data_IF_372820934698
#
_entry.id   IF_372820934698
#
_cell.length_a   1.000
_cell.length_b   1.000
_cell.length_c   1.000
_cell.angle_alpha   90.00
_cell.angle_beta   90.00
_cell.angle_gamma   90.00
#
_symmetry.space_group_name_H-M   'P 1'
#
loop_
_entity.id
_entity.type
_entity.pdbx_description
1 polymer ?
#
# COMPACT_ATOMS: atom_id res chain seq x y z
N UNK A 1 -14.73 11.72 9.46
CA UNK A 1 -13.16 12.08 9.75
C UNK A 1 -13.32 13.56 9.41
N UNK A 2 -12.84 14.55 10.48
CA UNK A 2 -12.69 16.25 9.95
C UNK A 2 -12.12 16.26 8.96
N UNK A 3 -12.24 17.98 8.56
CA UNK A 3 -11.24 18.34 7.57
C UNK A 3 -10.14 17.86 7.77
N UNK A 4 -9.04 18.48 9.00
CA UNK A 4 -8.13 18.20 10.15
C UNK A 4 -8.07 16.87 10.61
N UNK A 5 -7.31 16.43 10.43
CA UNK A 5 -7.40 14.66 11.50
C UNK A 5 -6.06 14.39 11.62
N UNK A 6 -5.54 13.33 12.65
CA UNK A 6 -4.54 13.20 12.96
C UNK A 6 -4.18 11.40 12.60
N UNK A 7 -3.19 10.87 12.45
CA UNK A 7 -3.09 9.76 11.82
C UNK A 7 -1.40 9.37 12.92
N UNK A 8 -1.53 8.81 13.97
CA UNK A 8 -1.00 8.34 14.69
C UNK A 8 -0.29 6.71 14.46
N UNK A 9 1.32 6.69 13.97
CA UNK A 9 1.75 5.15 14.69
C UNK A 9 2.39 4.88 15.76
N UNK A 10 2.92 3.48 16.07
CA UNK A 10 3.62 3.18 17.75
C UNK A 10 4.73 2.87 17.07
N UNK A 11 5.44 2.87 16.10
CA UNK A 11 6.57 2.57 15.85
C UNK A 11 7.42 2.75 14.55
N UNK A 12 8.86 3.11 14.26
CA UNK A 12 9.12 3.28 12.75
C UNK A 12 9.02 2.62 11.94
N UNK A 13 8.90 1.71 12.10
CA UNK A 13 8.50 0.54 10.81
C UNK A 13 6.99 1.18 10.07
N UNK A 14 6.23 1.57 10.97
CA UNK A 14 5.31 2.00 10.04
C UNK A 14 4.53 3.67 9.93
N UNK A 15 5.65 4.12 9.99
CA UNK A 15 5.53 5.39 9.13
C UNK A 15 5.32 5.36 7.70
N UNK A 16 5.68 4.87 6.84
CA UNK A 16 5.42 4.41 5.83
C UNK A 16 4.56 4.35 5.48
N UNK A 17 3.66 3.41 6.40
CA UNK A 17 1.96 3.31 6.24
C UNK A 17 0.95 4.44 6.34
N UNK A 18 1.71 5.35 7.45
CA UNK A 18 0.83 6.40 7.97
C UNK A 18 1.10 7.44 6.76
N UNK A 19 1.84 7.84 6.54
CA UNK A 19 2.38 8.64 4.98
C UNK A 19 1.36 8.47 4.18
N UNK A 20 1.60 7.04 3.70
CA UNK A 20 0.60 6.50 2.87
C UNK A 20 -0.40 6.56 2.93
N UNK A 21 -1.10 6.32 4.01
CA UNK A 21 -2.48 6.56 3.97
C UNK A 21 -2.70 8.34 3.62
N UNK A 22 -2.32 9.07 4.58
CA UNK A 22 -2.12 10.31 4.66
C UNK A 22 -2.29 11.30 3.29
N UNK A 23 -1.22 10.74 2.69
CA UNK A 23 -1.20 11.09 1.21
C UNK A 23 -2.01 10.74 0.02
N UNK A 24 -2.70 9.70 0.20
CA UNK A 24 -4.19 9.17 -0.21
C UNK A 24 -4.86 9.88 -0.56
N UNK A 25 -5.65 10.35 1.49
CA UNK A 25 -6.49 10.41 1.20
C UNK A 25 -6.33 12.17 1.11
N UNK A 26 -5.11 13.29 0.81
CA UNK A 26 -5.07 14.44 0.63
C UNK A 26 -5.32 14.70 -0.85
N UNK A 27 -4.94 13.08 -1.72
CA UNK A 27 -4.91 13.29 -3.22
C UNK A 27 -6.23 13.02 -3.52
N UNK A 28 -7.12 12.15 -2.96
CA UNK A 28 -8.69 11.41 -3.28
C UNK A 28 -9.47 12.10 -3.04
N UNK A 29 -9.39 12.71 -1.54
CA UNK A 29 -10.35 13.46 -0.75
C UNK A 29 -9.98 14.63 -0.37
N UNK A 30 -9.09 15.70 -0.23
CA UNK A 30 -8.55 16.69 -0.01
C UNK A 30 -8.59 17.64 1.35
N UNK A 31 -8.85 16.22 2.36
CA UNK A 31 -8.22 16.10 3.55
C UNK A 31 -7.13 16.08 3.74
N UNK A 32 -6.46 17.13 5.55
CA UNK A 32 -4.92 17.57 5.54
C UNK A 32 -5.01 16.43 6.63
N UNK A 33 -3.99 15.71 6.80
CA UNK A 33 -3.99 14.84 8.16
C UNK A 33 -2.49 15.42 8.94
N UNK A 34 -2.45 15.92 10.00
CA UNK A 34 -0.98 15.24 10.87
C UNK A 34 -0.16 14.15 11.00
N UNK A 35 0.53 13.58 10.89
CA UNK A 35 1.22 12.34 10.62
C UNK A 35 2.22 12.31 12.20
N UNK A 36 1.83 11.48 13.11
CA UNK A 36 2.92 11.65 14.79
C UNK A 36 3.43 10.65 14.99
N UNK A 37 4.37 10.39 15.34
CA UNK A 37 4.65 9.32 15.98
C UNK A 37 4.74 9.09 17.66
N UNK A 38 3.77 8.48 17.62
CA UNK A 38 3.23 8.31 19.14
C UNK A 38 1.75 6.98 20.08
N UNK A 39 2.42 7.12 21.02
CA UNK A 39 1.65 5.67 21.86
C UNK A 39 -0.38 5.99 21.77
N UNK A 40 -0.69 4.59 21.55
CA UNK A 40 -2.10 4.27 21.40
C UNK A 40 -3.32 5.31 21.77
N UNK A 41 -3.84 5.79 20.73
CA UNK A 41 -5.62 6.36 20.89
C UNK A 41 -5.39 7.63 21.32
N UNK A 42 -4.64 8.78 20.44
CA UNK A 42 -4.03 10.06 20.35
C UNK A 42 -4.29 11.02 19.48
N UNK A 43 -4.99 9.86 18.46
CA UNK A 43 -5.18 10.17 17.02
C UNK A 43 -6.41 9.70 16.68
N UNK A 44 -7.23 10.87 15.69
CA UNK A 44 -8.24 10.19 14.71
C UNK A 44 -7.97 8.56 14.41
N UNK A 45 -7.01 8.59 13.81
CA UNK A 45 -6.58 6.91 12.99
C UNK A 45 -5.17 6.48 13.66
N UNK A 46 -5.33 5.86 14.23
CA UNK A 46 -4.25 4.86 15.32
C UNK A 46 -3.89 3.45 14.45
N UNK A 47 -2.51 3.29 13.62
CA UNK A 47 -1.69 2.44 12.95
C UNK A 47 -0.59 1.81 14.57
N UNK A 48 -0.82 0.46 14.87
CA UNK A 48 -0.47 -0.14 15.74
C UNK A 48 0.20 -1.71 15.43
N UNK A 49 0.99 -2.15 15.50
CA UNK A 49 2.05 -3.48 15.55
C UNK A 49 1.84 -3.97 16.87
N UNK A 50 0.89 -5.51 16.58
CA UNK A 50 0.74 -5.60 17.96
C UNK A 50 2.45 -6.83 17.88
N UNK A 51 2.81 -6.86 17.61
CA UNK A 51 4.39 -7.74 17.05
C UNK A 51 4.64 -9.17 18.03
N UNK A 52 2.82 -9.76 18.14
CA UNK A 52 3.37 -11.54 18.90
C UNK A 52 1.51 -11.69 17.87
N UNK A 53 1.26 -11.44 16.63
CA UNK A 53 0.10 -12.08 16.08
C UNK A 53 0.45 -13.54 15.64
N UNK A 54 -0.38 -14.56 15.43
CA UNK A 54 -0.46 -15.63 15.23
C UNK A 54 -0.29 -15.62 13.67
N UNK A 55 -0.66 -15.12 12.81
CA UNK A 55 -0.89 -14.79 11.27
C UNK A 55 -0.59 -13.98 10.81
N UNK A 56 0.79 -14.07 9.84
CA UNK A 56 1.68 -12.93 9.43
C UNK A 56 0.85 -12.14 8.12
N UNK A 57 0.72 -11.04 8.28
CA UNK A 57 -0.59 -10.54 7.57
C UNK A 57 -1.29 -10.14 8.36
N UNK A 58 -2.44 -11.29 8.89
CA UNK A 58 -3.29 -10.50 9.57
C UNK A 58 -3.52 -9.23 10.31
N UNK A 59 -4.90 -8.62 10.71
CA UNK A 59 -5.09 -7.17 10.58
C UNK A 59 -6.71 -7.41 11.48
N UNK A 60 -6.49 -6.16 11.83
CA UNK A 60 -7.85 -5.88 13.02
C UNK A 60 -8.37 -4.22 12.58
N UNK A 61 -9.13 -3.61 12.23
CA UNK A 61 -9.85 -2.65 12.35
C UNK A 61 -10.97 -2.23 13.19
N UNK A 62 -10.99 -1.31 13.73
CA UNK A 62 -12.19 -1.21 14.76
C UNK A 62 -12.46 0.38 14.66
N UNK A 63 -13.64 0.92 14.36
CA UNK A 63 -13.96 1.81 14.23
C UNK A 63 -15.09 2.08 15.20
N UNK A 64 -14.96 3.12 16.43
CA UNK A 64 -15.74 3.49 17.24
C UNK A 64 -15.93 4.75 17.63
N UNK A 65 -16.95 5.16 17.85
CA UNK A 65 -17.04 6.64 18.05
C UNK A 65 -17.36 6.28 19.79
N UNK A 66 -16.28 7.47 20.48
CA UNK A 66 -15.68 8.29 20.36
C UNK A 66 -14.37 7.98 20.07
N UNK A 67 -13.85 6.96 19.76
CA UNK A 67 -11.94 6.56 20.09
C UNK A 67 -11.51 6.88 18.35
N UNK A 68 -12.43 7.19 17.54
CA UNK A 68 -11.63 7.29 15.90
C UNK A 68 -11.26 5.56 15.58
N UNK A 69 -10.82 5.38 14.82
CA UNK A 69 -10.41 4.68 13.85
C UNK A 69 -9.16 3.67 14.18
N UNK A 70 -8.84 2.31 15.28
CA UNK A 70 -8.02 2.19 14.95
C UNK A 70 -7.38 0.38 13.86
N UNK A 71 -6.29 0.39 13.22
CA UNK A 71 -5.28 -0.40 12.72
C UNK A 71 -4.59 -1.42 13.57
N UNK A 72 -4.56 -2.32 13.82
CA UNK A 72 -3.34 -3.40 15.03
C UNK A 72 -3.36 -4.35 13.12
N UNK A 73 -2.53 -4.52 13.40
CA UNK A 73 -1.53 -5.51 12.57
C UNK A 73 -1.04 -6.47 13.48
N UNK A 74 -0.62 -8.06 12.71
CA UNK A 74 -0.06 -9.00 13.66
C UNK A 74 1.43 -8.80 13.17
N UNK A 75 1.69 -7.95 12.36
CA UNK A 75 3.26 -7.82 11.70
C UNK A 75 2.75 -6.17 10.81
N UNK A 76 3.69 -5.72 10.35
CA UNK A 76 3.77 -4.26 9.56
C UNK A 76 3.00 -4.34 8.17
N UNK A 77 3.15 -5.49 7.52
CA UNK A 77 2.06 -6.17 6.69
C UNK A 77 0.82 -6.26 6.89
N UNK A 78 0.58 -6.94 8.09
CA UNK A 78 -1.20 -6.63 8.13
C UNK A 78 -1.52 -5.14 8.60
N UNK A 79 -0.55 -4.26 9.05
CA UNK A 79 -1.09 -2.96 9.30
C UNK A 79 -1.01 -2.36 7.93
N UNK A 80 -0.48 -2.28 6.73
CA UNK A 80 -0.61 -2.23 5.69
C UNK A 80 -1.97 -2.48 4.97
N UNK A 81 -2.39 -3.87 4.91
CA UNK A 81 -3.66 -4.52 4.31
C UNK A 81 -4.76 -4.01 5.48
N UNK A 82 -4.73 -3.60 7.04
CA UNK A 82 -5.90 -3.13 7.17
C UNK A 82 -6.07 -1.40 6.67
N UNK A 83 -4.97 -0.72 6.44
CA UNK A 83 -4.54 0.65 5.64
C UNK A 83 -5.38 0.67 4.14
N UNK A 84 -5.05 -0.63 3.41
CA UNK A 84 -5.76 -0.69 2.28
C UNK A 84 -7.47 -0.87 2.19
N UNK A 85 -7.39 -1.89 3.55
CA UNK A 85 -9.21 -2.00 3.64
C UNK A 85 -9.85 -0.30 3.89
N UNK A 86 -9.19 0.29 4.71
CA UNK A 86 -9.81 1.70 5.16
C UNK A 86 -9.82 2.33 3.91
N UNK A 87 -8.83 2.30 3.37
CA UNK A 87 -8.86 3.14 2.06
C UNK A 87 -10.13 3.05 1.20
N UNK A 88 -10.40 1.19 0.95
CA UNK A 88 -11.54 0.80 0.25
C UNK A 88 -12.86 1.31 0.79
N UNK A 89 -12.93 1.51 1.91
CA UNK A 89 -13.96 2.34 2.78
C UNK A 89 -14.21 4.04 2.63
N UNK A 90 -13.22 4.38 2.49
CA UNK A 90 -13.73 5.79 2.01
C UNK A 90 -14.35 5.95 0.52
N UNK A 91 -14.89 7.28 0.59
CA UNK A 91 -16.02 7.36 -0.41
C UNK A 91 -15.27 7.93 -1.97
N UNK A 92 -15.87 7.48 -2.93
CA UNK A 92 -15.17 7.61 -3.98
C UNK A 92 -15.29 9.13 -4.25
N UNK A 93 -16.17 10.08 -3.48
CA UNK A 93 -16.11 11.98 -3.87
C UNK A 93 -16.09 12.55 -2.92
N UNK A 94 -14.95 13.05 -2.94
CA UNK A 94 -14.37 14.07 -1.93
C UNK A 94 -15.62 14.94 -1.37
N UNK A 95 -16.38 15.57 -2.26
CA UNK A 95 -17.53 16.52 -1.81
C UNK A 95 -18.33 15.76 -0.29
N UNK A 96 -18.30 14.46 -0.08
CA UNK A 96 -18.49 13.76 1.21
C UNK A 96 -17.81 13.50 2.13
N UNK A 97 -17.90 13.92 3.67
CA UNK A 97 -16.93 13.98 4.38
C UNK A 97 -17.31 12.28 4.64
N UNK A 98 -16.25 11.40 5.20
CA UNK A 98 -16.43 10.06 5.37
C UNK A 98 -17.37 9.75 7.06
N UNK A 99 -18.38 9.48 6.90
CA UNK A 99 -18.96 8.39 8.08
C UNK A 99 -18.86 7.13 8.14
N UNK A 100 -18.43 6.86 9.30
CA UNK A 100 -18.68 5.56 9.44
C UNK A 100 -19.48 4.98 10.77
N UNK A 101 -20.03 3.77 10.41
CA UNK A 101 -20.74 3.55 10.99
C UNK A 101 -19.55 2.37 12.08
N UNK A 102 -20.13 2.15 13.59
CA UNK A 102 -19.26 1.36 14.35
C UNK A 102 -19.28 0.01 13.75
N UNK A 103 -17.79 -0.09 13.74
CA UNK A 103 -17.65 -1.37 12.75
C UNK A 103 -16.28 -2.52 13.53
N UNK A 104 -16.22 -3.48 13.47
CA UNK A 104 -15.53 -4.23 13.50
C UNK A 104 -15.01 -5.08 12.38
N UNK A 105 -13.67 -5.00 11.72
CA UNK A 105 -13.27 -6.06 10.95
C UNK A 105 -11.99 -6.99 11.06
N UNK A 106 -11.71 -7.78 11.00
CA UNK A 106 -11.08 -8.66 11.17
C UNK A 106 -10.87 -9.73 10.23
N UNK A 107 -9.39 -10.05 9.42
CA UNK A 107 -9.07 -10.15 8.01
C UNK A 107 -7.64 -11.11 8.14
N UNK A 108 -7.28 -12.13 7.74
CA UNK A 108 -5.92 -12.71 7.38
C UNK A 108 -5.83 -13.33 5.96
N UNK A 109 -4.49 -12.97 5.43
CA UNK A 109 -3.81 -13.97 4.30
C UNK A 109 -4.51 -15.28 4.12
N UNK A 110 -5.72 -15.87 3.35
CA UNK A 110 -5.62 -16.99 3.34
C UNK A 110 -4.46 -18.11 2.58
N UNK A 111 -3.71 -17.48 1.49
CA UNK A 111 -2.84 -17.64 1.31
C UNK A 111 -1.36 -17.02 1.33
N UNK A 112 -0.04 -18.05 1.53
CA UNK A 112 1.17 -16.94 1.60
C UNK A 112 1.57 -16.02 1.04
N UNK A 113 1.78 -16.79 -0.59
CA UNK A 113 1.87 -16.29 -1.59
C UNK A 113 0.82 -15.62 -2.36
N UNK A 114 0.38 -14.65 -2.89
CA UNK A 114 -0.35 -13.78 -3.49
C UNK A 114 0.76 -12.68 -4.72
N UNK A 115 0.83 -13.39 -5.87
CA UNK A 115 1.53 -12.82 -6.69
C UNK A 115 1.03 -12.39 -7.81
N UNK A 116 1.77 -11.48 -8.90
CA UNK A 116 1.11 -11.45 -10.46
C UNK A 116 2.72 -11.13 -11.12
N UNK A 117 2.37 -11.51 -12.12
CA UNK A 117 3.71 -11.04 -13.37
C UNK A 117 3.03 -9.99 -13.89
N UNK A 118 4.52 -9.24 -14.63
CA UNK A 118 4.02 -8.34 -15.73
C UNK A 118 5.47 -8.60 -16.55
N UNK A 119 5.49 -8.72 -17.80
CA UNK A 119 6.11 -8.98 -18.56
C UNK A 119 6.30 -7.91 -19.43
N UNK A 120 7.81 -7.01 -19.29
CA UNK A 120 7.63 -5.71 -19.86
C UNK A 120 8.72 -6.05 -21.13
N UNK A 121 9.31 -7.14 -21.18
CA UNK A 121 10.36 -7.39 -22.52
C UNK A 121 9.66 -7.73 -23.95
N UNK A 122 8.46 -7.94 -24.03
CA UNK A 122 7.96 -8.81 -25.23
C UNK A 122 7.00 -7.67 -25.60
N UNK A 123 6.68 -6.71 -24.72
CA UNK A 123 6.17 -4.91 -24.66
C UNK A 123 6.74 -3.85 -24.11
N UNK A 124 6.90 -3.18 -24.04
CA UNK A 124 7.80 -2.15 -23.25
C UNK A 124 6.47 -1.68 -22.53
N UNK A 125 6.57 -1.58 -21.20
CA UNK A 125 6.01 -0.52 -20.49
C UNK A 125 6.79 0.58 -20.09
N UNK A 126 5.69 1.46 -19.98
CA UNK A 126 6.77 2.73 -18.88
C UNK A 126 6.66 2.76 -17.57
N UNK A 127 7.68 3.27 -16.97
CA UNK A 127 7.68 3.05 -15.50
C UNK A 127 6.29 3.41 -14.71
N UNK A 128 5.74 4.44 -15.17
CA UNK A 128 4.23 4.87 -14.98
C UNK A 128 3.34 4.49 -15.03
N UNK A 129 3.04 3.42 -15.87
CA UNK A 129 2.47 1.95 -15.77
C UNK A 129 2.70 0.96 -14.81
N UNK A 130 4.22 0.55 -14.66
CA UNK A 130 4.32 -0.31 -14.24
C UNK A 130 4.33 0.13 -12.33
N UNK A 131 4.34 1.93 -11.70
CA UNK A 131 4.23 2.27 -9.94
C UNK A 131 2.83 1.73 -10.35
N UNK A 132 1.58 2.44 -11.25
CA UNK A 132 0.26 1.67 -11.17
C UNK A 132 -0.19 0.44 -10.80
N UNK A 133 0.66 -0.01 -11.25
CA UNK A 133 0.61 -1.69 -11.47
C UNK A 133 1.14 -2.34 -10.18
N UNK A 134 1.90 -1.73 -9.56
CA UNK A 134 1.94 -2.15 -7.83
C UNK A 134 0.94 -1.28 -7.28
N UNK A 135 0.58 -0.49 -7.38
CA UNK A 135 -0.55 0.36 -6.03
C UNK A 135 -1.48 -0.60 -6.91
N UNK A 136 -1.62 -1.23 -8.13
CA UNK A 136 -3.12 -2.11 -7.75
C UNK A 136 -2.79 -3.16 -6.66
N UNK A 137 -1.74 -3.68 -7.04
CA UNK A 137 -1.19 -4.89 -6.19
C UNK A 137 -1.33 -4.84 -4.88
N UNK A 138 -1.13 -3.30 -4.14
CA UNK A 138 -0.92 -2.76 -2.75
C UNK A 138 -2.73 -3.16 -2.75
N UNK A 139 -3.82 -2.40 -3.48
CA UNK A 139 -4.91 -2.60 -3.13
C UNK A 139 -5.53 -3.60 -2.92
N UNK A 140 -5.14 -4.90 -3.71
CA UNK A 140 -5.52 -6.07 -3.75
C UNK A 140 -4.42 -6.57 -2.83
N UNK A 141 -3.94 -6.08 -1.85
CA UNK A 141 -3.09 -7.25 -0.84
C UNK A 141 -2.08 -8.18 -1.38
N UNK A 142 -1.34 -8.15 -2.50
CA UNK A 142 -0.67 -8.93 -3.36
C UNK A 142 0.69 -8.40 -2.65
N UNK A 143 1.33 -10.12 -2.55
CA UNK A 143 2.85 -9.59 -1.87
C UNK A 143 4.31 -9.80 -2.88
N UNK A 144 4.04 -10.55 -3.72
CA UNK A 144 4.79 -10.78 -4.83
C UNK A 144 4.86 -9.67 -6.12
N UNK A 145 5.54 -9.22 -6.41
CA UNK A 145 5.77 -8.94 -7.99
C UNK A 145 6.76 -9.60 -8.93
N UNK A 146 6.59 -10.61 -9.39
CA UNK A 146 6.92 -10.86 -10.77
C UNK A 146 7.48 -10.03 -11.59
N UNK A 147 8.88 -9.53 -11.57
CA UNK A 147 8.52 -8.14 -12.62
C UNK A 147 9.99 -9.41 -13.68
N UNK A 148 9.24 -9.04 -15.02
CA UNK A 148 10.00 -10.14 -16.17
C UNK A 148 10.70 -8.80 -16.92
N UNK A 149 11.95 -8.70 -16.77
CA UNK A 149 13.06 -7.70 -17.07
C UNK A 149 13.76 -8.19 -18.02
N UNK A 150 14.18 -9.27 -18.57
CA UNK A 150 15.42 -10.05 -19.22
C UNK A 150 14.69 -11.38 -20.25
N UNK A 151 14.67 -11.44 -21.47
CA UNK A 151 14.53 -12.26 -22.35
C UNK A 151 15.29 -12.30 -23.94
N UNK A 152 15.23 -13.39 -24.81
CA UNK A 152 15.33 -13.23 -25.74
C UNK A 152 15.12 -12.27 -26.41
N UNK A 153 13.73 -11.64 -26.29
CA UNK A 153 13.18 -10.16 -27.36
C UNK A 153 14.03 -9.23 -26.89
N UNK A 154 14.51 -9.16 -25.61
CA UNK A 154 14.85 -7.43 -25.03
C UNK A 154 15.85 -7.80 -23.49
N UNK A 155 16.40 -6.96 -22.91
CA UNK A 155 16.99 -6.76 -22.43
C UNK A 155 16.81 -4.91 -21.70
N UNK A 156 15.95 -5.19 -20.33
CA UNK A 156 15.52 -4.29 -19.76
C UNK A 156 16.37 -3.45 -18.50
N UNK A 157 17.37 -4.51 -17.98
CA UNK A 157 18.03 -4.49 -16.51
C UNK A 157 19.86 -3.71 -17.13
N UNK A 158 19.73 -2.29 -16.24
CA UNK A 158 21.21 -1.69 -17.12
C UNK A 158 22.13 -2.36 -16.53
N UNK A 159 23.44 -2.53 -17.02
CA UNK A 159 24.49 -3.63 -16.31
C UNK A 159 25.65 -2.86 -16.69
N UNK A 160 26.05 -1.72 -15.91
CA UNK A 160 26.98 -1.18 -15.74
C UNK A 160 28.48 -1.77 -16.22
N UNK A 161 28.48 -3.15 -15.92
CA UNK A 161 29.83 -3.99 -16.31
C UNK A 161 29.03 -4.51 -18.07
N UNK A 162 28.56 -4.51 -18.83
CA UNK A 162 27.80 -4.16 -20.26
C UNK A 162 26.79 -3.32 -20.59
N UNK A 163 26.97 -2.52 -20.57
CA UNK A 163 26.48 -1.67 -21.42
C UNK A 163 25.38 -1.82 -22.18
N UNK A 164 26.08 -2.90 -23.95
CA UNK A 164 25.98 -3.00 -24.55
C UNK A 164 24.16 -3.89 -24.85
N UNK A 165 24.06 -4.60 -23.23
CA UNK A 165 23.00 -5.19 -23.58
C UNK A 165 21.52 -4.37 -23.19
N UNK A 166 21.99 -3.40 -22.76
CA UNK A 166 20.38 -2.00 -22.64
C UNK A 166 20.69 -1.30 -24.13
N UNK A 167 22.42 -0.61 -24.31
CA UNK A 167 22.04 0.01 -25.35
C UNK A 167 21.59 -0.53 -26.84
N UNK A 168 22.19 -2.20 -27.28
CA UNK A 168 21.35 -2.56 -28.06
C UNK A 168 20.76 -3.59 -27.83
N UNK A 169 20.78 -4.37 -26.43
CA UNK A 169 19.67 -5.50 -26.54
C UNK A 169 18.39 -4.64 -26.11
N UNK A 170 17.95 -3.56 -26.23
CA UNK A 170 17.00 -3.09 -25.39
C UNK A 170 16.08 -2.98 -26.03
N UNK A 171 16.49 -2.78 -27.63
CA UNK A 171 15.45 -2.57 -28.84
C UNK A 171 15.45 -3.33 -29.81
N UNK A 172 14.05 -4.08 -30.22
CA UNK A 172 14.00 -4.81 -31.40
C UNK A 172 13.36 -3.88 -32.76
N UNK A 173 13.33 -4.70 -34.02
CA UNK A 173 12.87 -4.30 -35.04
C UNK A 173 10.76 -4.84 -34.81
N UNK A 174 10.36 -3.33 -35.13
CA UNK A 174 9.07 -3.25 -34.90
C UNK A 174 8.45 -2.65 -33.96
N UNK A 175 8.83 -2.66 -33.14
CA UNK A 175 8.68 -1.53 -31.27
C UNK A 175 9.01 -0.52 -31.63
#
# INVERSE_FOLDING_TARGET
LPYEFSISFSEKELEFSANYLSDYIYDNLGFKSEVIKGSKFRADINLINLANGSTPGGYRINIDAPYGITIEGNDEAGVFYGVQTLIQLLPVNAAVLPQFDEILIEDEPALQYRGLLLDVVRHFLPVSYVKKFIDYMALHKLNYFHWHLTDDQAWRIEMKSHPELTEIGSYREGE
#
